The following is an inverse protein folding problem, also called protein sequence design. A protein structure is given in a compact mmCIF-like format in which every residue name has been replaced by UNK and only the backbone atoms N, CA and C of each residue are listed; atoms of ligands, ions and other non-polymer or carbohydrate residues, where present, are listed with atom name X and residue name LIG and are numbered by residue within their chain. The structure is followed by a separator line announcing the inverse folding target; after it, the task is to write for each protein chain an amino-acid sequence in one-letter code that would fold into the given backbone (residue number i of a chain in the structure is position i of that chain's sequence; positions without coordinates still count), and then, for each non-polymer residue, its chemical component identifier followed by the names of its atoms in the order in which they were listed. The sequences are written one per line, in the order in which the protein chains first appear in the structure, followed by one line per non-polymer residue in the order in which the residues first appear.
data_IF_278219453284
#
_entry.id   IF_278219453284
#
_cell.length_a   1.000
_cell.length_b   1.000
_cell.length_c   1.000
_cell.angle_alpha   90.00
_cell.angle_beta   90.00
_cell.angle_gamma   90.00
#
_symmetry.space_group_name_H-M   'P 1'
#
loop_
_entity.id
_entity.type
_entity.pdbx_description
1 polymer ?
#
# COMPACT_ATOMS: atom_id res chain seq x y z
N UNK A 1 -19.28 3.08 -12.22
CA UNK A 1 -17.83 2.91 -11.97
C UNK A 1 -17.16 2.94 -13.03
N UNK A 2 -16.32 4.01 -13.39
CA UNK A 2 -14.84 3.88 -14.54
C UNK A 2 -13.68 3.25 -13.42
N UNK A 3 -12.87 2.59 -13.70
CA UNK A 3 -11.44 2.32 -12.66
C UNK A 3 -10.40 2.95 -13.81
N UNK A 4 -9.40 3.73 -13.14
CA UNK A 4 -8.60 4.55 -13.78
C UNK A 4 -7.10 4.09 -12.47
N UNK A 5 -5.76 4.13 -13.24
CA UNK A 5 -4.72 3.58 -12.57
C UNK A 5 -3.80 4.57 -13.31
N UNK A 6 -3.09 4.91 -12.10
CA UNK A 6 -1.50 5.93 -12.58
C UNK A 6 -0.30 4.90 -12.90
N UNK A 7 -0.20 4.92 -13.90
CA UNK A 7 1.48 4.18 -14.25
C UNK A 7 2.70 5.25 -13.70
N UNK A 8 2.47 5.99 -13.15
CA UNK A 8 3.93 6.84 -12.65
C UNK A 8 3.15 7.83 -11.52
N UNK A 9 3.94 7.73 -10.15
CA UNK A 9 2.97 8.25 -9.24
C UNK A 9 3.19 9.81 -8.85
N UNK A 10 2.41 10.63 -9.66
CA UNK A 10 2.82 12.23 -9.87
C UNK A 10 1.30 12.54 -9.38
N UNK A 11 1.33 13.67 -8.33
CA UNK A 11 -0.04 14.12 -7.80
C UNK A 11 -1.17 14.29 -9.07
N UNK A 12 -2.26 13.71 -8.76
CA UNK A 12 -3.30 14.13 -9.68
C UNK A 12 -3.92 15.52 -9.51
N UNK A 13 -4.63 16.02 -10.20
CA UNK A 13 -5.62 17.43 -10.13
C UNK A 13 -5.99 17.23 -8.79
N UNK A 14 -5.99 18.14 -8.35
CA UNK A 14 -6.73 18.29 -7.20
C UNK A 14 -8.25 17.99 -7.23
N UNK A 15 -9.28 18.34 -7.96
CA UNK A 15 -10.34 18.53 -8.15
C UNK A 15 -10.77 16.77 -9.15
N UNK A 16 -9.56 16.19 -9.53
CA UNK A 16 -10.06 14.68 -9.88
C UNK A 16 -10.41 13.53 -8.84
N UNK A 17 -9.82 14.24 -7.73
CA UNK A 17 -10.18 12.84 -6.63
C UNK A 17 -11.02 13.32 -5.48
N UNK A 18 -12.21 14.34 -5.45
CA UNK A 18 -13.38 14.37 -4.87
C UNK A 18 -14.27 13.71 -4.72
N UNK A 19 -14.47 12.99 -5.90
CA UNK A 19 -15.71 12.17 -6.18
C UNK A 19 -15.37 10.68 -6.22
N UNK A 20 -13.71 10.35 -6.30
CA UNK A 20 -13.28 8.80 -6.75
C UNK A 20 -13.04 8.47 -5.28
N UNK A 21 -13.43 7.42 -4.72
CA UNK A 21 -12.67 6.07 -3.83
C UNK A 21 -11.00 5.95 -4.57
N UNK A 22 -9.95 5.76 -3.52
CA UNK A 22 -8.81 5.86 -3.99
C UNK A 22 -8.18 4.98 -3.12
N UNK A 23 -7.10 3.60 -3.89
CA UNK A 23 -6.53 2.45 -3.42
C UNK A 23 -5.10 2.95 -3.72
N UNK A 24 -4.06 2.99 -2.61
CA UNK A 24 -3.17 3.02 -2.66
C UNK A 24 -2.05 2.05 -2.60
N UNK A 25 -1.31 1.78 -3.75
CA UNK A 25 -0.50 0.71 -3.41
C UNK A 25 0.98 0.54 -3.31
N UNK A 26 1.70 0.20 -2.02
CA UNK A 26 3.13 0.21 -2.50
C UNK A 26 3.56 -1.52 -1.82
N UNK A 27 3.19 -2.21 -2.85
CA UNK A 27 3.47 -3.67 -2.79
C UNK A 27 4.91 -3.89 -1.84
N UNK A 28 5.71 -3.70 -2.08
CA UNK A 28 7.51 -4.10 -1.63
C UNK A 28 7.67 -2.53 -1.13
N UNK A 29 7.26 -1.97 -0.06
CA UNK A 29 6.77 -2.96 1.24
C UNK A 29 5.75 -1.87 1.64
N UNK A 30 5.99 -1.14 1.29
CA UNK A 30 5.11 0.17 2.84
C UNK A 30 3.58 -0.25 3.10
N UNK A 31 2.96 -0.56 1.76
CA UNK A 31 1.83 -0.74 1.97
C UNK A 31 1.40 -2.24 2.41
N UNK A 32 2.01 -3.47 1.97
CA UNK A 32 1.91 -5.00 2.98
C UNK A 32 2.38 -4.99 4.18
N UNK A 33 3.33 -4.23 4.27
CA UNK A 33 3.65 -3.44 6.38
C UNK A 33 2.46 -3.08 6.84
N UNK A 34 1.79 -2.01 6.45
CA UNK A 34 0.90 -1.26 6.89
C UNK A 34 -0.41 -2.03 7.14
N UNK A 35 -0.48 -3.62 5.91
CA UNK A 35 -1.88 -4.23 6.31
C UNK A 35 -1.48 -4.93 6.92
N UNK A 36 -0.18 -5.71 7.18
CA UNK A 36 0.04 -6.74 8.02
C UNK A 36 0.04 -6.22 9.24
N UNK A 37 0.55 -4.91 9.69
CA UNK A 37 0.78 -4.53 11.39
C UNK A 37 -0.54 -4.53 11.86
N UNK A 38 -1.69 -4.05 10.75
CA UNK A 38 -3.30 -3.29 11.15
C UNK A 38 -3.72 -5.16 11.57
N UNK A 39 -3.83 -5.57 10.89
CA UNK A 39 -3.70 -7.22 10.85
C UNK A 39 -3.49 -7.80 12.59
N UNK A 40 -2.15 -6.93 12.55
CA UNK A 40 -1.12 -7.57 14.05
C UNK A 40 -1.90 -7.29 15.52
N UNK A 41 -2.54 -6.06 15.04
CA UNK A 41 -3.27 -5.71 16.72
C UNK A 41 -2.68 -3.92 16.34
N UNK A 42 -2.06 -3.44 15.44
CA UNK A 42 -1.30 -2.16 15.26
C UNK A 42 -3.01 -1.11 15.53
N UNK A 43 -3.15 -0.08 16.65
CA UNK A 43 -4.02 0.54 16.49
C UNK A 43 -4.09 1.83 15.49
N UNK A 44 -2.92 1.91 15.18
CA UNK A 44 -3.28 3.14 13.75
C UNK A 44 -1.95 3.50 13.53
N UNK A 45 -1.52 4.05 12.45
CA UNK A 45 -0.18 3.79 11.51
C UNK A 45 -0.39 5.35 11.34
N UNK A 46 0.37 6.45 11.75
CA UNK A 46 0.98 7.49 11.03
C UNK A 46 1.74 7.49 9.97
N UNK A 47 2.02 7.59 8.93
CA UNK A 47 2.89 7.60 7.54
C UNK A 47 3.28 9.16 7.31
N UNK A 48 4.77 9.25 7.71
CA UNK A 48 4.98 10.66 7.96
C UNK A 48 6.23 10.74 6.97
N UNK A 49 6.81 11.84 6.16
CA UNK A 49 7.67 11.94 5.22
C UNK A 49 8.70 11.68 5.66
N UNK A 50 9.44 12.80 6.39
CA UNK A 50 10.48 12.72 7.06
C UNK A 50 10.73 12.35 8.57
N UNK A 51 12.48 11.54 8.52
CA UNK A 51 12.60 11.45 9.65
C UNK A 51 12.55 11.72 11.51
N UNK A 52 12.21 13.06 10.66
CA UNK A 52 12.27 14.17 12.01
C UNK A 52 11.35 14.76 12.29
N UNK A 53 10.05 14.96 11.85
CA UNK A 53 8.90 14.21 11.59
C UNK A 53 8.52 13.11 12.96
N UNK A 54 8.84 11.73 12.19
CA UNK A 54 8.67 10.40 12.91
C UNK A 54 8.73 11.00 14.40
N UNK A 55 10.10 11.37 14.50
CA UNK A 55 10.91 11.75 15.82
C UNK A 55 10.09 12.62 16.99
N UNK A 56 9.30 13.32 16.00
CA UNK A 56 8.81 14.65 17.08
C UNK A 56 7.34 14.14 17.20
N UNK A 57 7.05 13.41 16.30
CA UNK A 57 5.59 12.81 16.43
C UNK A 57 5.27 11.37 17.57
N UNK A 58 6.70 11.07 17.25
CA UNK A 58 6.67 10.24 18.52
C UNK A 58 7.04 10.74 20.10
N UNK A 59 7.61 12.13 20.12
CA UNK A 59 7.14 13.11 21.41
C UNK A 59 6.58 13.31 22.12
N UNK A 60 5.05 12.87 20.87
CA UNK A 60 3.46 13.41 20.97
C UNK A 60 2.69 12.31 21.61
N UNK A 61 3.45 10.99 21.70
CA UNK A 61 2.68 9.98 22.10
C UNK A 61 3.38 9.63 23.24
N UNK A 62 2.00 8.92 24.42
CA UNK A 62 2.65 8.70 25.72
C UNK A 62 3.90 7.63 25.82
N UNK A 63 4.80 7.27 26.41
CA UNK A 63 5.99 6.59 26.69
C UNK A 63 5.52 5.09 26.25
N UNK A 64 6.06 4.65 25.43
CA UNK A 64 5.81 3.17 25.30
C UNK A 64 4.65 2.62 24.21
N UNK A 65 3.83 3.57 24.04
CA UNK A 65 2.50 3.84 22.88
C UNK A 65 2.83 3.66 21.47
N UNK A 66 4.07 4.47 21.52
CA UNK A 66 4.56 4.35 19.96
C UNK A 66 5.90 3.13 19.41
N UNK A 67 5.67 3.11 17.86
CA UNK A 67 6.84 2.11 17.65
C UNK A 67 7.33 2.65 16.32
N UNK A 68 7.98 3.52 16.41
CA UNK A 68 8.92 4.04 15.06
C UNK A 68 9.31 3.03 13.91
N UNK A 69 8.84 2.84 12.83
CA UNK A 69 9.08 2.06 11.55
C UNK A 69 9.53 2.79 10.55
N UNK A 70 10.16 2.58 9.56
CA UNK A 70 10.24 2.64 8.52
C UNK A 70 11.68 2.46 7.46
N UNK A 71 12.07 2.67 6.58
CA UNK A 71 13.56 2.99 5.88
C UNK A 71 13.59 3.70 5.13
N UNK A 72 15.18 3.96 4.70
CA UNK A 72 16.13 4.78 3.98
C UNK A 72 16.84 3.59 2.91
N UNK A 73 16.89 3.67 1.53
CA UNK A 73 17.27 2.93 0.62
C UNK A 73 17.04 1.69 1.56
N UNK A 74 15.75 1.04 1.74
CA UNK A 74 15.67 -0.51 2.07
C UNK A 74 16.44 -0.94 3.34
N UNK A 75 16.48 0.47 4.29
CA UNK A 75 17.15 -0.29 5.24
C UNK A 75 16.65 0.28 6.60
N UNK A 76 16.40 0.09 7.52
CA UNK A 76 15.96 0.33 9.30
C UNK A 76 16.73 1.72 9.22
N UNK A 77 16.04 2.39 9.35
CA UNK A 77 16.54 3.92 10.07
C UNK A 77 17.14 3.63 11.39
N UNK A 78 18.67 4.24 11.64
CA UNK A 78 18.91 4.36 13.13
C UNK A 78 18.40 4.56 13.71
N UNK A 79 17.77 4.35 15.24
CA UNK A 79 17.42 4.58 16.08
C UNK A 79 15.65 4.29 15.99
N UNK A 80 15.30 3.59 15.15
CA UNK A 80 13.95 3.42 14.85
C UNK A 80 13.97 1.79 15.20
N UNK A 81 12.82 1.54 15.86
CA UNK A 81 12.70 0.17 16.48
C UNK A 81 12.68 -0.91 15.66
N UNK A 82 11.71 -0.60 14.49
CA UNK A 82 11.13 -1.68 13.34
C UNK A 82 11.75 -0.91 12.07
N UNK A 83 12.33 -1.80 11.29
CA UNK A 83 12.49 -1.62 9.38
C UNK A 83 11.66 -1.59 8.66
N UNK A 84 11.22 -1.99 7.57
CA UNK A 84 10.02 -2.18 6.50
C UNK A 84 9.89 -3.39 6.11
N UNK A 85 10.59 -4.50 7.07
CA UNK A 85 10.25 -5.65 6.45
C UNK A 85 8.55 -6.32 7.04
N UNK A 86 7.63 -6.71 6.69
CA UNK A 86 6.01 -7.32 7.61
C UNK A 86 6.74 -8.02 8.46
N UNK A 87 7.97 -9.24 8.89
CA UNK A 87 7.79 -10.28 9.36
C UNK A 87 8.12 -9.17 10.77
N UNK A 88 8.78 -8.10 10.53
CA UNK A 88 8.95 -7.21 12.00
C UNK A 88 7.57 -7.11 12.65
N UNK A 89 6.84 -6.54 12.26
CA UNK A 89 5.43 -6.34 12.81
C UNK A 89 4.38 -7.42 13.30
N UNK A 90 4.82 -8.17 14.30
CA UNK A 90 4.16 -9.02 15.17
C UNK A 90 3.54 -8.94 16.62
N UNK A 91 2.31 -9.23 16.23
CA UNK A 91 1.23 -8.87 17.19
C UNK A 91 1.87 -8.77 18.96
N UNK A 92 2.90 -9.03 18.97
CA UNK A 92 3.60 -9.06 20.57
C UNK A 92 4.17 -7.70 20.62
N UNK A 93 4.87 -7.12 19.49
CA UNK A 93 5.51 -6.08 19.53
C UNK A 93 4.04 -4.79 19.14
N UNK A 94 3.25 -4.97 18.47
CA UNK A 94 1.71 -3.93 18.50
C UNK A 94 1.13 -4.15 18.65
N UNK A 95 0.55 -4.93 19.85
CA UNK A 95 -1.02 -4.66 20.19
C UNK A 95 -1.19 -3.81 20.87
N UNK A 96 -1.80 -2.77 20.75
CA UNK A 96 -2.41 -1.78 21.28
C UNK A 96 -1.74 -0.09 21.22
N UNK A 97 -0.55 -0.25 20.27
CA UNK A 97 0.38 0.35 19.77
C UNK A 97 0.00 1.14 18.15
N UNK A 98 0.35 2.29 18.60
CA UNK A 98 0.79 3.04 17.46
C UNK A 98 1.76 3.28 16.58
N UNK A 99 1.80 3.01 15.36
CA UNK A 99 3.22 2.70 14.52
C UNK A 99 3.34 4.57 13.35
N UNK A 100 4.44 4.99 13.97
CA UNK A 100 4.90 5.95 12.96
C UNK A 100 6.15 5.60 11.98
N UNK A 101 5.41 5.44 10.98
CA UNK A 101 5.74 5.13 9.55
C UNK A 101 6.65 5.64 8.59
N UNK A 102 7.81 5.71 8.27
CA UNK A 102 8.61 6.70 7.53
C UNK A 102 9.10 5.67 6.33
N UNK A 103 8.71 5.91 5.26
CA UNK A 103 9.34 5.38 3.58
C UNK A 103 9.61 6.17 2.76
N UNK A 104 10.25 6.04 1.54
CA UNK A 104 10.90 6.55 0.64
C UNK A 104 9.96 6.90 -0.18
N UNK A 105 8.67 6.01 -0.11
CA UNK A 105 7.92 5.95 -1.61
C UNK A 105 6.42 5.86 -0.73
N UNK A 106 6.07 5.76 -0.14
CA UNK A 106 4.58 5.23 0.18
C UNK A 106 3.95 6.16 0.95
N UNK A 107 5.10 6.57 1.40
CA UNK A 107 4.38 7.67 2.44
C UNK A 107 3.76 9.38 1.93
N UNK A 108 4.56 9.05 0.86
CA UNK A 108 4.01 10.50 -0.01
C UNK A 108 2.91 9.95 -0.90
N UNK A 109 2.59 8.81 -1.52
CA UNK A 109 1.41 8.54 -1.72
C UNK A 109 0.17 9.15 -1.18
N UNK A 110 -0.09 8.71 -0.17
CA UNK A 110 -0.96 9.04 0.90
C UNK A 110 -1.32 10.64 0.86
N UNK A 111 -0.03 11.68 0.92
CA UNK A 111 -0.07 12.74 0.45
C UNK A 111 -1.12 13.35 -0.99
N UNK A 112 -0.39 12.99 -1.96
CA UNK A 112 -0.88 13.11 -2.84
C UNK A 112 -2.36 12.84 -3.04
N UNK A 113 -2.98 12.10 -2.72
CA UNK A 113 -4.23 11.21 -2.63
C UNK A 113 -5.33 12.18 -1.94
N UNK A 114 -4.63 12.09 -0.69
CA UNK A 114 -5.53 13.10 0.35
C UNK A 114 -6.51 13.86 0.05
N UNK A 115 -6.96 14.13 -1.12
CA UNK A 115 -7.99 14.81 -1.80
C UNK A 115 -9.52 13.87 -1.87
N UNK A 116 -9.34 12.33 -1.47
CA UNK A 116 -9.88 11.61 -2.34
C UNK A 116 -10.72 11.37 -1.11
N UNK A 117 -11.97 10.62 -1.42
CA UNK A 117 -13.46 10.41 -0.27
C UNK A 117 -13.34 9.68 0.40
N UNK A 118 -12.52 8.44 -0.22
CA UNK A 118 -12.43 6.93 0.74
C UNK A 118 -10.72 6.61 0.03
N UNK A 119 -9.93 6.62 1.27
CA UNK A 119 -8.07 6.32 0.78
C UNK A 119 -8.21 4.87 1.67
N UNK A 120 -8.22 3.98 0.37
CA UNK A 120 -8.24 2.55 1.32
C UNK A 120 -6.38 2.09 0.98
N UNK A 121 -6.02 1.13 1.72
CA UNK A 121 -4.41 0.58 1.57
C UNK A 121 -4.67 -0.77 0.84
N UNK A 122 -4.27 -1.27 -0.09
CA UNK A 122 -4.34 -2.28 -1.47
C UNK A 122 -2.68 -2.92 -1.13
N UNK A 123 -3.02 -4.30 -0.47
CA UNK A 123 -1.64 -5.17 -1.06
C UNK A 123 -2.28 -6.43 -1.37
N UNK A 124 -1.70 -7.50 -1.87
CA UNK A 124 -1.66 -8.64 -2.09
C UNK A 124 -2.69 -9.20 -1.22
N UNK A 125 -2.15 -8.98 0.05
CA UNK A 125 -2.37 -9.54 1.13
C UNK A 125 -3.91 -9.51 1.60
N UNK A 126 -4.68 -8.15 0.96
CA UNK A 126 -6.24 -8.21 1.12
C UNK A 126 -6.94 -7.77 0.05
N UNK A 127 -6.84 -8.09 -1.13
CA UNK A 127 -7.23 -7.07 -2.21
C UNK A 127 -8.53 -7.93 -1.90
N UNK A 128 -9.05 -9.15 -1.81
CA UNK A 128 -10.69 -9.55 -1.88
C UNK A 128 -11.61 -8.44 -0.84
N UNK A 129 -10.78 -7.98 0.38
CA UNK A 129 -11.87 -7.38 0.85
C UNK A 129 -11.76 -5.65 0.53
N UNK A 130 -10.29 -5.48 -0.14
CA UNK A 130 -10.39 -4.38 -0.90
C UNK A 130 -11.09 -3.91 -2.36
N UNK A 131 -11.46 -5.11 -2.72
CA UNK A 131 -12.07 -5.04 -4.03
C UNK A 131 -13.70 -5.37 -3.54
N UNK A 132 -14.48 -5.97 -2.23
CA UNK A 132 -15.80 -5.85 -1.94
C UNK A 132 -16.15 -4.24 -1.68
N UNK A 133 -15.29 -3.81 -0.79
CA UNK A 133 -14.88 -2.49 -0.47
C UNK A 133 -15.53 -1.18 -1.42
N UNK A 134 -14.35 -1.27 -2.17
CA UNK A 134 -14.79 -0.34 -3.40
C UNK A 134 -16.00 -0.68 -3.89
N UNK A 135 -16.28 -1.82 -3.70
CA UNK A 135 -17.90 -2.10 -4.35
C UNK A 135 -19.06 -1.22 -3.73
N UNK A 136 -18.75 -1.05 -2.45
CA UNK A 136 -20.11 -0.73 -1.27
C UNK A 136 -20.54 1.28 -1.57
N UNK A 137 -19.38 1.46 -2.58
CA UNK A 137 -19.48 2.67 -2.89
C UNK A 137 -20.10 2.76 -4.51
N UNK A 138 -20.49 3.71 -4.82
CA UNK A 138 -21.17 3.77 -6.32
C UNK A 138 -20.04 5.33 -6.72
N UNK A 139 -19.19 5.02 -6.64
CA UNK A 139 -17.70 6.06 -6.86
C UNK A 139 -16.87 5.33 -8.28
N UNK A 140 -16.24 6.52 -8.74
CA UNK A 140 -14.82 6.04 -9.89
C UNK A 140 -13.96 5.69 -9.15
N UNK A 141 -13.08 4.28 -9.32
CA UNK A 141 -11.79 4.10 -8.62
C UNK A 141 -10.89 4.69 -9.13
N UNK A 142 -10.16 5.15 -7.93
CA UNK A 142 -8.34 5.56 -8.85
C UNK A 142 -7.51 4.31 -8.10
N UNK A 143 -6.99 3.46 -8.67
CA UNK A 143 -6.02 2.62 -8.26
C UNK A 143 -4.59 3.60 -8.49
N UNK A 144 -3.59 3.86 -7.16
CA UNK A 144 -2.45 4.73 -7.41
C UNK A 144 -1.21 3.64 -6.73
N UNK A 145 -0.23 3.35 -7.65
CA UNK A 145 1.04 2.50 -7.37
C UNK A 145 1.58 4.08 -6.79
N UNK A 146 2.75 3.85 -5.64
CA UNK A 146 3.36 4.37 -5.34
C UNK A 146 4.72 5.03 -6.17
N UNK A 147 5.13 3.65 -6.83
CA UNK A 147 6.30 3.98 -7.62
C UNK A 147 7.59 3.61 -6.56
N UNK A 148 8.44 4.13 -7.91
CA UNK A 148 9.49 3.95 -7.17
C UNK A 148 10.88 5.18 -7.50
N UNK A 149 10.81 5.70 -6.65
CA UNK A 149 11.46 7.10 -6.69
C UNK A 149 10.61 7.81 -7.73
N UNK A 150 9.62 8.19 -8.30
CA UNK A 150 9.23 8.70 -9.60
C UNK A 150 8.88 8.40 -10.39
N UNK A 151 9.32 6.71 -10.27
CA UNK A 151 9.13 5.73 -11.47
C UNK A 151 8.16 4.84 -11.43
N UNK A 152 7.70 3.85 -12.31
CA UNK A 152 6.99 2.87 -12.28
C UNK A 152 7.33 2.03 -12.23
N UNK A 153 6.46 1.29 -10.95
CA UNK A 153 6.62 0.07 -10.34
C UNK A 153 5.81 -1.03 -10.90
N UNK A 154 6.33 -2.13 -11.45
CA UNK A 154 5.73 -3.35 -11.96
C UNK A 154 4.87 -4.45 -10.61
N UNK A 155 5.63 -4.55 -9.77
CA UNK A 155 5.20 -4.94 -8.26
C UNK A 155 3.13 -4.23 -8.32
N UNK A 156 3.60 -3.06 -8.91
CA UNK A 156 2.30 -2.09 -7.75
C UNK A 156 1.30 -2.21 -8.69
N UNK A 157 1.54 -2.26 -10.36
CA UNK A 157 0.81 -2.20 -11.14
C UNK A 157 0.37 -3.73 -11.23
N UNK A 158 1.23 -4.86 -11.43
CA UNK A 158 0.24 -5.93 -11.31
C UNK A 158 -0.40 -6.26 -9.90
N UNK A 159 -0.26 -5.77 -8.82
CA UNK A 159 -0.96 -5.54 -7.38
C UNK A 159 -2.48 -4.67 -7.92
N UNK A 160 -2.46 -3.94 -8.99
CA UNK A 160 -3.32 -2.65 -9.55
C UNK A 160 -4.55 -3.83 -10.19
N UNK A 161 -4.04 -4.39 -11.14
CA UNK A 161 -4.35 -5.54 -12.02
C UNK A 161 -4.86 -6.41 -11.46
N UNK A 162 -4.62 -6.97 -10.26
CA UNK A 162 -5.19 -8.08 -9.52
C UNK A 162 -6.50 -7.47 -9.16
N UNK A 163 -6.55 -6.36 -8.50
CA UNK A 163 -7.52 -5.35 -7.55
C UNK A 163 -8.06 -4.97 -9.00
N UNK A 164 -8.33 -4.70 -10.10
CA UNK A 164 -9.20 -4.70 -11.13
C UNK A 164 -10.13 -5.76 -11.47
N UNK A 165 -9.09 -7.10 -11.80
CA UNK A 165 -10.03 -8.49 -11.85
C UNK A 165 -10.60 -8.89 -10.96
N UNK A 166 -10.40 -8.59 -9.65
CA UNK A 166 -11.64 -8.86 -8.95
C UNK A 166 -12.70 -7.78 -8.46
N UNK A 167 -12.56 -6.61 -9.01
CA UNK A 167 -13.96 -5.85 -8.93
C UNK A 167 -14.70 -6.55 -9.96
N UNK A 168 -13.97 -6.67 -11.25
CA UNK A 168 -14.82 -7.27 -12.19
C UNK A 168 -15.42 -8.37 -12.55
N UNK A 169 -14.64 -9.32 -11.60
CA UNK A 169 -15.01 -11.05 -11.17
C UNK A 169 -16.33 -10.83 -10.35
N UNK A 170 -16.70 -8.92 -9.46
CA UNK A 170 -18.08 -9.28 -8.86
C UNK A 170 -18.99 -8.30 -9.00
N UNK A 171 -18.60 -7.26 -9.80
CA UNK A 171 -19.77 -6.23 -9.85
C UNK A 171 -20.88 -6.57 -11.05
N UNK A 172 -20.35 -8.21 -11.71
CA UNK A 172 -21.57 -8.65 -12.39
C UNK A 172 -22.42 -7.67 -13.51
N UNK A 173 -21.91 -6.58 -13.61
CA UNK A 173 -22.10 -5.03 -14.62
C UNK A 173 -20.74 -5.00 -15.47
N UNK A 174 -20.79 -4.20 -16.46
CA UNK A 174 -20.02 -3.39 -16.85
C UNK A 174 -19.35 -2.90 -16.17
N UNK A 175 -17.75 -2.65 -16.34
CA UNK A 175 -16.51 -1.86 -15.54
C UNK A 175 -16.15 -1.20 -16.77
N UNK A 176 -15.93 0.17 -17.05
CA UNK A 176 -15.03 0.88 -17.40
C UNK A 176 -13.46 0.86 -17.31
N UNK A 177 -13.05 0.58 -18.41
CA UNK A 177 -11.36 0.68 -18.05
C UNK A 177 -10.87 1.75 -18.74
N UNK A 178 -10.21 2.46 -18.54
CA UNK A 178 -9.09 3.26 -18.93
C UNK A 178 -7.68 3.12 -19.73
N UNK A 179 -7.12 3.20 -20.53
CA UNK A 179 -5.63 2.52 -21.26
C UNK A 179 -4.79 2.05 -20.13
N UNK A 180 -4.37 3.33 -19.07
CA UNK A 180 -3.45 2.25 -18.39
C UNK A 180 -4.09 1.48 -17.23
N UNK A 181 -5.53 1.20 -16.76
CA UNK A 181 -6.24 -0.15 -16.12
C UNK A 181 -6.71 -0.82 -16.97
N UNK A 182 -6.69 -1.00 -17.93
CA UNK A 182 -6.36 -2.20 -19.47
C UNK A 182 -5.16 -2.10 -19.40
N UNK A 183 -3.81 -2.07 -19.34
CA UNK A 183 -2.71 -2.27 -19.14
C UNK A 183 -2.22 -2.93 -17.59
N UNK A 184 -2.58 -2.39 -17.14
CA UNK A 184 -2.09 -3.22 -15.50
C UNK A 184 -2.94 -4.74 -15.23
N UNK A 185 -4.20 -4.42 -16.03
CA UNK A 185 -5.13 -5.95 -15.86
C UNK A 185 -4.44 -6.97 -16.97
N UNK A 186 -3.68 -6.61 -18.13
CA UNK A 186 -3.07 -7.65 -19.26
C UNK A 186 -2.22 -8.18 -18.40
N UNK A 187 -0.88 -6.40 -17.85
CA UNK A 187 0.12 -6.91 -17.25
C UNK A 187 -0.34 -8.19 -15.66
N UNK A 188 -1.35 -8.16 -15.12
CA UNK A 188 -1.47 -9.11 -14.06
C UNK A 188 -1.58 -10.07 -14.50
N UNK A 189 -2.31 -10.56 -15.68
CA UNK A 189 -2.87 -11.78 -16.48
C UNK A 189 -1.80 -12.93 -16.69
N UNK A 190 -0.37 -11.81 -16.86
CA UNK A 190 0.62 -12.47 -17.13
C UNK A 190 1.29 -12.59 -16.31
N UNK A 191 1.32 -12.58 -14.96
CA UNK A 191 1.72 -13.25 -13.62
C UNK A 191 0.96 -13.62 -12.74
N UNK A 192 -0.04 -13.91 -12.59
CA UNK A 192 -1.51 -14.48 -12.55
C UNK A 192 -1.06 -15.86 -11.85
N UNK A 193 -0.62 -16.49 -12.41
CA UNK A 193 0.08 -17.47 -12.33
C UNK A 193 1.69 -17.77 -11.05
N UNK A 194 2.16 -16.69 -11.19
CA UNK A 194 3.19 -16.14 -10.24
C UNK A 194 3.75 -15.64 -10.74
N UNK A 195 2.71 -14.48 -9.16
CA UNK A 195 3.24 -13.03 -8.94
C UNK A 195 4.75 -12.85 -8.35
N UNK A 196 6.24 -14.03 -8.05
CA UNK A 196 6.82 -13.76 -7.53
C UNK A 196 7.92 -13.42 -8.93
N UNK A 197 7.15 -13.94 -9.83
CA UNK A 197 8.11 -13.66 -10.87
C UNK A 197 8.04 -12.01 -11.05
N UNK A 198 7.11 -11.41 -11.50
CA UNK A 198 7.03 -10.29 -11.13
C UNK A 198 7.84 -9.04 -10.33
N UNK A 199 8.35 -9.97 -9.40
CA UNK A 199 9.12 -8.86 -8.00
C UNK A 199 10.73 -9.46 -8.60
N UNK A 200 10.95 -10.98 -8.91
CA UNK A 200 11.93 -10.88 -9.51
C UNK A 200 12.65 -10.07 -10.72
N UNK A 201 11.76 -9.75 -11.71
CA UNK A 201 11.58 -8.69 -12.81
C UNK A 201 11.39 -7.34 -12.47
N UNK A 202 11.00 -6.64 -11.50
CA UNK A 202 10.85 -5.47 -10.95
C UNK A 202 12.30 -5.22 -10.63
N UNK A 203 12.41 -3.44 -10.98
CA UNK A 203 13.92 -2.97 -10.34
C UNK A 203 13.87 -3.09 -8.93
N UNK A 204 13.43 -2.65 -8.07
CA UNK A 204 12.76 -2.46 -6.86
C UNK A 204 12.71 -4.29 -6.41
N UNK A 205 12.48 -5.63 -6.39
CA UNK A 205 12.49 -6.42 -6.31
C UNK A 205 13.92 -6.89 -6.26
N UNK A 206 14.72 -6.56 -7.26
CA UNK A 206 16.11 -7.16 -7.44
C UNK A 206 16.62 -6.43 -6.75
N UNK A 207 16.50 -4.98 -6.39
CA UNK A 207 17.44 -4.35 -5.36
C UNK A 207 17.05 -5.21 -3.65
N UNK A 208 15.75 -5.09 -3.32
CA UNK A 208 15.52 -5.97 -2.30
C UNK A 208 16.21 -7.29 -1.92
N UNK A 209 15.93 -8.34 -3.16
CA UNK A 209 17.20 -9.59 -3.08
C UNK A 209 18.47 -9.05 -2.91
N UNK A 210 19.12 -8.30 -3.63
CA UNK A 210 20.89 -8.25 -3.17
C UNK A 210 20.84 -7.41 -1.67
N UNK A 211 19.88 -6.35 -1.13
CA UNK A 211 19.81 -6.28 0.13
C UNK A 211 19.67 -7.05 1.10
N UNK A 212 19.34 -8.66 1.18
CA UNK A 212 19.17 -9.56 1.70
C UNK A 212 17.56 -9.93 1.95
N UNK A 213 16.69 -8.89 1.67
CA UNK A 213 15.30 -8.78 1.40
C UNK A 213 14.45 -10.28 0.97
N UNK A 214 15.16 -11.15 0.50
CA UNK A 214 14.04 -12.17 -0.44
C UNK A 214 13.02 -12.73 -0.15
N UNK A 215 12.90 -12.91 1.45
CA UNK A 215 11.95 -13.53 2.05
C UNK A 215 10.56 -12.54 2.77
N UNK A 216 11.20 -11.17 2.48
CA UNK A 216 9.98 -10.43 2.34
C UNK A 216 9.18 -10.33 1.06
N UNK A 217 9.61 -10.76 -0.42
CA UNK A 217 9.32 -10.51 -1.39
C UNK A 217 8.19 -12.07 -1.58
N UNK A 218 8.34 -13.35 -0.73
CA UNK A 218 7.47 -14.30 -0.66
C UNK A 218 6.67 -14.03 0.53
N UNK A 219 6.36 -12.88 1.48
CA UNK A 219 5.49 -12.76 2.41
C UNK A 219 4.31 -11.27 1.73
N UNK A 220 5.28 -10.80 1.18
CA UNK A 220 4.14 -9.43 -0.01
C UNK A 220 3.60 -10.08 -1.15
N UNK A 221 4.09 -11.40 -1.30
CA UNK A 221 3.06 -11.99 -2.36
C UNK A 221 1.84 -13.10 -1.97
N UNK A 222 1.98 -12.95 -1.15
CA UNK A 222 0.83 -13.56 -0.01
C UNK A 222 -0.78 -13.12 -0.53
N UNK A 223 -1.52 -13.95 -1.15
CA UNK A 223 -2.83 -13.24 -1.37
C UNK A 223 -4.02 -13.56 -0.11
N UNK A 224 -4.72 -12.47 0.23
CA UNK A 224 -5.81 -12.29 0.62
C UNK A 224 -5.51 -12.90 2.05
N UNK A 225 -4.30 -12.94 2.93
CA UNK A 225 -4.11 -13.41 4.20
C UNK A 225 -5.18 -12.78 5.13
N UNK A 226 -5.43 -11.76 4.97
CA UNK A 226 -6.88 -11.16 6.18
C UNK A 226 -7.63 -9.92 4.79
N UNK A 227 -8.68 -10.11 5.68
CA UNK A 227 -10.12 -9.05 5.51
C UNK A 227 -10.24 -8.13 5.69
N UNK A 228 -8.46 -7.14 6.57
CA UNK A 228 -8.69 -5.66 7.07
C UNK A 228 -8.36 -4.89 5.62
N UNK A 229 -9.33 -3.59 5.55
CA UNK A 229 -9.18 -3.03 4.52
C UNK A 229 -8.39 -1.66 5.77
N UNK A 230 -7.26 -1.23 5.49
CA UNK A 230 -6.68 0.36 6.42
C UNK A 230 -7.69 1.09 5.49
N UNK A 231 -7.69 2.41 6.42
CA UNK A 231 -8.20 3.94 5.53
C UNK A 231 -7.90 4.60 5.99
N UNK A 232 -6.90 5.67 5.23
CA UNK A 232 -6.54 6.62 5.33
C UNK A 232 -7.36 8.12 5.60
N UNK A 233 -7.20 8.55 6.48
CA UNK A 233 -8.37 9.89 7.36
C UNK A 233 -7.73 10.63 8.13
N UNK A 234 -7.67 12.23 7.66
CA UNK A 234 -6.76 13.02 8.91
C UNK A 234 -5.65 12.86 9.24
N UNK A 235 -5.05 12.46 8.14
CA UNK A 235 -3.38 11.49 8.44
C UNK A 235 -3.00 10.55 9.54
N UNK A 236 -3.75 9.88 9.66
CA UNK A 236 -3.99 8.89 10.03
C UNK A 236 -4.54 7.63 9.08
N UNK A 237 -3.61 6.30 9.59
CA UNK A 237 -4.26 4.87 8.33
C UNK A 237 -4.97 3.77 10.07
N UNK A 238 -6.29 3.62 9.88
CA UNK A 238 -6.84 2.77 10.91
C UNK A 238 -7.75 1.44 10.31
N UNK A 239 -8.00 0.70 10.80
CA UNK A 239 -8.80 -0.70 10.10
C UNK A 239 -10.67 -0.26 10.08
N UNK A 240 -10.63 -0.38 9.16
CA UNK A 240 -12.70 0.15 8.92
C UNK A 240 -13.35 -0.80 9.18
#
# INVERSE_FOLDING_TARGET
MEIDIRLIPYPPPSNSLIHRTVVVIDVLRATSVIVYAISQGAVEILPVITVEEALDRAKEVPRGSAILGGERESKKIQGFDLGNSPKEYVAETLRGKKVILTTTNGTKAFHFVSAGKEIFVGSFLNLGAVAKKCLEFDHDLLIFPSGDEGNFSLEDTVCGGMLIERIMKREGKPIALTDASQCAHILYQRFEGNLIEAFNRSYHGKELIRRGFREDLDDCARIDITDIVPVFRDGVIKAN
#
